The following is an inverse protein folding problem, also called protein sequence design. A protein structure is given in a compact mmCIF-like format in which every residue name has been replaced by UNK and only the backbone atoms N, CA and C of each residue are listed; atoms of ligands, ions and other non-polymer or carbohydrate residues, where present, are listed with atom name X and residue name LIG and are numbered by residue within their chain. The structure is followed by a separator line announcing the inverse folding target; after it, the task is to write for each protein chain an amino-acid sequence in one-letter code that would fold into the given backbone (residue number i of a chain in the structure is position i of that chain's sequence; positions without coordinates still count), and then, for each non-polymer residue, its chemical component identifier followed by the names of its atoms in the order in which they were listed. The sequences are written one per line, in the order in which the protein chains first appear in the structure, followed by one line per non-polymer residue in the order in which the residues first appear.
data_IF_341628834293
#
_entry.id   IF_341628834293
#
_cell.length_a   1.000
_cell.length_b   1.000
_cell.length_c   1.000
_cell.angle_alpha   90.00
_cell.angle_beta   90.00
_cell.angle_gamma   90.00
#
_symmetry.space_group_name_H-M   'P 1'
#
loop_
_entity.id
_entity.type
_entity.pdbx_description
1 polymer ?
#
# COMPACT_ATOMS: atom_id res chain seq x y z
N UNK A 1 14.41 2.29 -1.28
CA UNK A 1 15.41 1.55 -2.54
C UNK A 1 14.54 0.82 -3.45
N UNK A 2 14.75 0.98 -4.46
CA UNK A 2 14.15 0.35 -6.14
C UNK A 2 14.05 -1.55 -5.93
N UNK A 3 13.16 -1.90 -5.93
CA UNK A 3 13.09 -3.47 -5.74
C UNK A 3 13.20 -3.92 -5.09
N UNK A 4 12.35 -3.30 -4.11
CA UNK A 4 12.10 -4.10 -3.08
C UNK A 4 10.43 -4.42 -2.32
N UNK A 5 10.67 -5.15 -1.89
CA UNK A 5 8.76 -5.34 -1.21
C UNK A 5 8.67 -4.16 -0.41
N UNK A 6 7.95 -3.11 -0.70
CA UNK A 6 6.88 -2.23 0.29
C UNK A 6 5.66 -2.15 0.45
N UNK A 7 5.27 -2.02 1.79
CA UNK A 7 4.03 -2.69 2.65
C UNK A 7 3.17 -1.61 1.84
N UNK A 8 1.80 -2.52 1.43
CA UNK A 8 0.76 -1.05 0.68
C UNK A 8 -0.57 -1.80 1.68
N UNK A 9 -0.61 -2.92 1.89
CA UNK A 9 -1.87 -2.98 2.66
C UNK A 9 -1.74 -4.30 3.97
N UNK A 10 -2.31 -3.48 5.22
CA UNK A 10 -2.25 -4.61 6.48
C UNK A 10 -3.63 -5.05 6.91
N UNK A 11 -3.92 -6.41 7.09
CA UNK A 11 -5.17 -7.01 7.18
C UNK A 11 -5.21 -7.88 8.77
N UNK A 12 -6.18 -7.29 9.58
CA UNK A 12 -5.87 -8.25 10.86
C UNK A 12 -7.64 -8.26 11.47
N UNK A 13 -7.32 -9.46 12.15
CA UNK A 13 -8.19 -9.91 12.68
C UNK A 13 -8.42 -9.78 14.16
N UNK A 14 -8.79 -9.02 14.79
CA UNK A 14 -8.51 -8.90 16.36
C UNK A 14 -9.27 -9.56 17.24
N UNK A 15 -9.99 -10.38 16.82
CA UNK A 15 -11.19 -11.20 17.63
C UNK A 15 -12.02 -10.16 18.62
N UNK A 16 -12.02 -10.36 20.03
CA UNK A 16 -13.00 -10.01 20.46
C UNK A 16 -11.62 -8.80 21.41
N UNK A 17 -10.73 -8.65 21.11
CA UNK A 17 -9.64 -7.55 21.58
C UNK A 17 -9.65 -6.16 21.76
N UNK A 18 -10.36 -5.74 21.07
CA UNK A 18 -11.16 -4.64 20.56
C UNK A 18 -12.31 -3.91 21.00
N UNK A 19 -13.32 -4.95 20.60
CA UNK A 19 -14.68 -4.93 21.37
C UNK A 19 -14.68 -4.95 22.94
N UNK A 20 -13.70 -5.88 23.67
CA UNK A 20 -13.79 -5.53 25.30
C UNK A 20 -13.44 -3.92 25.45
N UNK A 21 -12.79 -3.24 25.05
CA UNK A 21 -11.95 -2.09 25.51
C UNK A 21 -13.09 -1.75 25.09
N UNK A 22 -13.73 -1.58 24.39
CA UNK A 22 -14.89 -0.64 23.34
C UNK A 22 -16.28 -0.91 24.52
N UNK A 23 -16.46 -2.03 25.33
CA UNK A 23 -17.71 -2.62 25.45
C UNK A 23 -19.10 -2.78 24.59
N UNK A 24 -18.26 -2.81 23.12
CA UNK A 24 -19.31 -3.73 22.32
C UNK A 24 -19.55 -5.45 22.47
N UNK A 25 -20.95 -5.34 22.71
CA UNK A 25 -21.45 -6.78 23.43
C UNK A 25 -22.06 -7.21 22.02
N UNK A 26 -21.33 -8.75 21.88
CA UNK A 26 -22.55 -9.24 21.35
C UNK A 26 -24.02 -10.15 21.83
N UNK A 27 -25.15 -9.69 21.32
CA UNK A 27 -26.45 -9.06 21.64
C UNK A 27 -27.40 -10.51 21.90
N UNK A 28 -26.55 -11.68 21.55
CA UNK A 28 -26.88 -13.27 21.32
C UNK A 28 -26.86 -13.90 22.99
N UNK A 29 -28.37 -13.69 23.61
CA UNK A 29 -28.63 -14.33 25.00
C UNK A 29 -28.77 -15.23 25.14
N UNK A 30 -28.11 -16.87 25.57
CA UNK A 30 -28.60 -17.72 25.96
C UNK A 30 -29.52 -17.75 26.99
N UNK A 31 -30.21 -18.70 27.37
CA UNK A 31 -30.57 -18.96 28.70
C UNK A 31 -29.41 -19.65 29.64
N UNK A 32 -29.56 -18.91 30.68
CA UNK A 32 -28.16 -19.46 31.43
C UNK A 32 -26.66 -19.06 31.10
N UNK A 33 -26.37 -17.56 30.40
CA UNK A 33 -25.33 -17.81 30.29
C UNK A 33 -25.13 -15.92 30.65
N UNK A 34 -24.07 -16.63 31.93
CA UNK A 34 -24.01 -15.51 32.57
C UNK A 34 -22.35 -14.25 32.26
N UNK A 35 -21.72 -14.92 31.34
CA UNK A 35 -20.42 -14.17 30.52
C UNK A 35 -21.30 -13.22 29.39
N UNK A 36 -20.37 -12.28 29.08
CA UNK A 36 -20.89 -11.21 28.35
C UNK A 36 -19.60 -11.87 27.25
N UNK A 37 -20.43 -11.84 25.95
CA UNK A 37 -20.33 -11.95 24.50
C UNK A 37 -20.04 -10.75 24.17
N UNK A 38 -18.50 -10.90 23.28
CA UNK A 38 -18.34 -9.34 22.88
C UNK A 38 -18.24 -9.81 21.06
N UNK A 39 -18.25 -8.79 19.78
CA UNK A 39 -18.30 -9.19 18.72
C UNK A 39 -16.77 -9.31 18.38
N UNK A 40 -16.78 -9.69 17.03
CA UNK A 40 -15.13 -10.11 16.58
C UNK A 40 -14.84 -8.78 15.47
N UNK A 41 -13.74 -8.21 15.67
CA UNK A 41 -13.39 -7.11 14.92
C UNK A 41 -12.47 -6.81 14.30
N UNK A 42 -12.50 -6.64 12.65
CA UNK A 42 -11.67 -7.05 11.86
C UNK A 42 -11.15 -5.43 11.02
N UNK A 43 -10.15 -5.32 10.04
CA UNK A 43 -10.02 -4.42 9.72
C UNK A 43 -8.89 -4.85 8.74
N UNK A 44 -8.89 -3.97 7.96
CA UNK A 44 -7.59 -4.35 6.26
C UNK A 44 -7.44 -2.69 6.12
N UNK A 45 -6.35 -2.12 5.58
CA UNK A 45 -6.50 -1.06 4.38
C UNK A 45 -6.73 -1.65 2.70
N UNK A 46 -7.68 -0.97 2.34
CA UNK A 46 -7.95 -1.19 1.09
C UNK A 46 -6.93 -0.60 0.60
N UNK A 47 -6.69 0.63 0.94
CA UNK A 47 -5.64 1.49 -0.29
C UNK A 47 -4.90 2.45 0.26
N UNK A 48 -4.07 2.64 0.40
CA UNK A 48 -2.84 3.74 1.05
C UNK A 48 -2.19 4.50 -0.06
N UNK A 49 -3.51 5.30 -0.42
CA UNK A 49 -3.23 6.24 -1.94
C UNK A 49 -1.90 6.41 -1.94
N UNK A 50 -1.24 7.46 -1.26
CA UNK A 50 0.19 7.53 -1.73
C UNK A 50 1.50 6.93 -1.57
N UNK A 51 1.02 5.30 -0.92
CA UNK A 51 2.30 4.42 -1.27
C UNK A 51 1.54 3.68 -2.74
N UNK A 52 0.67 3.81 -2.60
CA UNK A 52 -0.34 3.16 -3.96
C UNK A 52 0.36 3.89 -5.46
N UNK A 53 0.05 5.31 -5.26
CA UNK A 53 0.86 6.10 -6.41
C UNK A 53 2.25 5.61 -6.31
N UNK A 54 3.33 5.44 -5.75
CA UNK A 54 4.36 5.21 -6.09
C UNK A 54 4.36 4.38 -6.30
N UNK A 55 3.98 2.72 -5.93
CA UNK A 55 3.31 1.65 -7.08
C UNK A 55 3.45 1.65 -8.45
N UNK A 56 2.54 2.66 -8.65
CA UNK A 56 1.66 2.63 -9.74
C UNK A 56 2.75 3.16 -10.40
N UNK A 57 3.88 4.00 -10.21
CA UNK A 57 4.41 4.51 -11.10
C UNK A 57 6.04 4.70 -11.22
N UNK A 58 6.26 3.22 -10.46
CA UNK A 58 7.52 2.33 -10.68
C UNK A 58 6.79 1.14 -11.68
N UNK A 59 5.71 0.32 -11.45
CA UNK A 59 5.09 -0.11 -12.39
C UNK A 59 4.92 -0.20 -13.97
N UNK A 60 4.12 0.98 -13.79
CA UNK A 60 3.59 1.36 -15.30
C UNK A 60 4.39 2.90 -16.20
N UNK A 61 5.77 3.15 -15.35
CA UNK A 61 6.37 3.42 -16.04
C UNK A 61 7.13 3.01 -18.09
N UNK A 62 7.29 4.50 -17.99
CA UNK A 62 7.66 4.02 -19.69
C UNK A 62 8.71 5.04 -20.12
N UNK A 63 9.86 5.11 -21.33
CA UNK A 63 10.65 5.63 -21.28
C UNK A 63 10.48 7.41 -21.37
N UNK A 64 9.08 7.59 -21.97
CA UNK A 64 8.11 9.03 -21.86
C UNK A 64 7.46 9.24 -20.88
N UNK A 65 6.91 8.16 -19.98
CA UNK A 65 6.50 9.25 -18.60
C UNK A 65 5.09 7.91 -18.12
N UNK A 66 4.11 7.53 -17.91
CA UNK A 66 3.71 6.36 -16.59
C UNK A 66 2.11 6.16 -17.55
N UNK A 67 2.07 4.94 -17.95
CA UNK A 67 0.68 4.66 -18.09
C UNK A 67 -0.65 4.63 -17.04
N UNK A 68 -1.37 5.19 -17.65
CA UNK A 68 -2.78 4.98 -16.50
C UNK A 68 -3.51 3.75 -16.41
N UNK A 69 -3.12 3.16 -15.36
CA UNK A 69 -4.10 1.73 -15.14
C UNK A 69 -5.48 1.74 -15.96
N UNK A 70 -5.59 1.02 -16.52
CA UNK A 70 -7.32 1.08 -17.32
C UNK A 70 -8.37 1.09 -16.39
N UNK A 71 -8.36 0.30 -15.33
CA UNK A 71 -9.19 0.75 -13.94
C UNK A 71 -9.59 2.27 -13.70
N UNK A 72 -8.44 3.02 -13.68
CA UNK A 72 -8.35 4.18 -13.44
C UNK A 72 -8.77 5.19 -14.34
N UNK A 73 -8.33 5.13 -15.70
CA UNK A 73 -8.94 5.62 -17.10
C UNK A 73 -10.64 6.41 -17.06
N UNK A 74 -11.51 5.82 -16.51
CA UNK A 74 -12.80 6.56 -16.22
C UNK A 74 -12.47 7.53 -15.19
N UNK A 75 -12.05 7.30 -13.78
CA UNK A 75 -12.01 8.47 -13.10
C UNK A 75 -10.78 9.50 -13.16
N UNK A 76 -9.93 9.25 -14.30
CA UNK A 76 -8.73 10.31 -15.08
C UNK A 76 -9.46 11.42 -16.14
N UNK A 77 -10.79 11.41 -16.37
CA UNK A 77 -11.17 11.90 -17.50
C UNK A 77 -10.87 11.36 -18.62
N UNK A 78 -10.54 10.24 -18.86
CA UNK A 78 -10.21 9.57 -20.27
C UNK A 78 -8.37 9.94 -20.51
N UNK A 79 -7.56 10.12 -19.62
CA UNK A 79 -6.23 10.07 -19.45
C UNK A 79 -5.64 9.28 -19.19
N UNK A 80 -5.07 8.08 -20.42
CA UNK A 80 -4.40 6.98 -20.58
C UNK A 80 -2.96 7.42 -20.43
N UNK A 81 -1.99 8.31 -20.56
CA UNK A 81 -1.12 8.82 -19.96
C UNK A 81 -0.43 9.54 -19.65
N UNK A 82 0.66 9.62 -18.72
CA UNK A 82 0.96 10.79 -18.11
C UNK A 82 2.65 10.69 -18.76
N UNK A 83 2.87 12.26 -19.26
CA UNK A 83 4.06 12.47 -19.64
C UNK A 83 5.24 12.86 -19.47
N UNK A 84 6.45 13.05 -18.99
CA UNK A 84 7.17 13.39 -18.28
C UNK A 84 7.63 14.62 -18.31
N UNK A 85 7.15 15.49 -17.66
CA UNK A 85 7.11 17.18 -18.11
C UNK A 85 8.62 18.06 -17.69
N UNK A 86 9.21 17.31 -16.53
CA UNK A 86 10.75 17.49 -16.48
C UNK A 86 11.80 16.69 -16.63
N UNK A 87 12.84 16.97 -16.88
CA UNK A 87 14.31 16.33 -16.79
C UNK A 87 14.84 15.27 -15.33
N UNK A 88 15.28 14.35 -15.71
CA UNK A 88 15.44 13.94 -14.22
C UNK A 88 17.00 14.59 -13.62
N UNK A 89 16.40 15.29 -12.35
CA UNK A 89 17.74 15.72 -11.54
C UNK A 89 18.53 14.50 -11.14
N UNK A 90 19.65 14.10 -12.17
CA UNK A 90 20.41 12.87 -11.45
C UNK A 90 20.70 13.46 -9.89
N UNK A 91 20.21 11.93 -9.14
CA UNK A 91 20.30 11.84 -7.28
C UNK A 91 22.16 11.75 -8.02
N UNK A 92 22.84 12.54 -7.19
CA UNK A 92 24.43 12.06 -7.94
C UNK A 92 24.38 11.06 -6.29
N UNK A 93 23.88 11.20 -5.22
CA UNK A 93 23.86 10.23 -4.34
C UNK A 93 23.31 8.60 -4.79
N UNK A 94 22.43 8.49 -5.47
CA UNK A 94 22.34 7.14 -5.95
C UNK A 94 22.69 6.80 -7.10
N UNK A 95 23.26 7.29 -7.70
CA UNK A 95 24.51 7.37 -8.51
C UNK A 95 25.96 6.89 -8.28
N UNK A 96 26.33 7.29 -6.70
CA UNK A 96 27.47 6.87 -6.51
C UNK A 96 27.51 5.39 -5.51
N UNK A 97 25.87 5.21 -5.09
CA UNK A 97 25.71 3.98 -4.33
C UNK A 97 25.33 2.96 -5.49
N UNK A 98 24.81 3.17 -6.35
CA UNK A 98 24.84 2.21 -7.74
C UNK A 98 26.46 1.72 -8.33
N UNK A 99 27.15 2.83 -8.40
CA UNK A 99 28.43 2.69 -8.82
C UNK A 99 28.88 1.77 -7.62
N UNK A 100 29.27 2.33 -6.31
CA UNK A 100 29.89 1.29 -5.33
C UNK A 100 29.16 0.07 -5.05
N UNK A 101 27.84 -0.41 -5.82
CA UNK A 101 27.39 -1.38 -5.00
C UNK A 101 27.92 -2.55 -6.50
N UNK A 102 28.00 -1.73 -7.96
CA UNK A 102 28.82 -2.71 -9.05
C UNK A 102 30.47 -2.65 -9.11
N UNK A 103 31.28 -1.99 -8.06
CA UNK A 103 32.29 -2.32 -7.53
C UNK A 103 32.73 -3.24 -6.72
N UNK A 104 31.67 -3.52 -5.68
CA UNK A 104 31.34 -4.69 -4.85
C UNK A 104 31.13 -6.06 -5.41
N UNK A 105 30.63 -6.28 -6.39
CA UNK A 105 30.32 -7.24 -7.09
C UNK A 105 30.78 -7.71 -8.47
N UNK A 106 32.07 -7.41 -8.67
CA UNK A 106 33.09 -7.92 -9.47
C UNK A 106 34.39 -8.52 -9.01
N UNK A 107 34.39 -9.17 -7.87
CA UNK A 107 35.26 -9.91 -6.79
C UNK A 107 34.83 -11.32 -7.67
#
# INVERSE_FOLDING_TARGET
AYKEYRELVSASNCTDFQSRAMEIRCGVKKENQREKKYVHMLNSTLCASTRTVCCILENCQDENGVKVPEVLVPFMGGVTFLPFTREVKVNVQAVKMQKAAKKKGGK
#
